data_IF_472025237518
#
_entry.id   IF_472025237518
#
_cell.length_a   1.000
_cell.length_b   1.000
_cell.length_c   1.000
_cell.angle_alpha   90.00
_cell.angle_beta   90.00
_cell.angle_gamma   90.00
#
_symmetry.space_group_name_H-M   'P 1'
#
loop_
_entity.id
_entity.type
_entity.pdbx_description
1 polymer ?
#
# COMPACT_ATOMS: atom_id res chain seq x y z
N UNK A 1 -0.06 19.67 -12.97
CA UNK A 1 -0.93 18.89 -12.09
C UNK A 1 -1.54 19.82 -11.15
N UNK A 2 -2.39 19.40 -10.47
CA UNK A 2 -3.01 19.85 -9.48
C UNK A 2 -2.71 20.15 -8.14
N UNK A 3 -1.32 19.78 -8.04
CA UNK A 3 -0.51 19.95 -6.72
C UNK A 3 1.04 20.87 -7.80
N UNK A 4 1.55 21.33 -6.49
CA UNK A 4 3.16 22.14 -6.78
C UNK A 4 3.62 20.88 -6.97
N UNK A 5 4.99 20.62 -6.95
CA UNK A 5 6.01 19.50 -7.16
C UNK A 5 6.94 19.63 -6.34
N UNK A 6 7.34 20.58 -5.42
CA UNK A 6 7.72 21.41 -3.95
C UNK A 6 6.61 20.77 -2.64
N UNK A 7 5.60 20.70 -3.18
CA UNK A 7 4.53 20.00 -2.08
C UNK A 7 4.55 18.18 -2.27
N UNK A 8 4.92 17.91 -3.60
CA UNK A 8 5.11 16.43 -3.01
C UNK A 8 6.29 16.29 -2.46
N UNK A 9 7.67 16.59 -3.27
CA UNK A 9 8.82 16.39 -2.81
C UNK A 9 8.46 16.50 -1.13
N UNK A 10 8.32 17.36 -0.24
CA UNK A 10 7.96 17.33 1.00
C UNK A 10 6.70 16.91 1.79
N UNK A 11 6.60 16.21 1.00
CA UNK A 11 5.49 14.67 1.32
C UNK A 11 5.91 13.47 1.60
N UNK A 12 5.96 12.86 2.68
CA UNK A 12 6.51 11.69 3.45
C UNK A 12 5.59 10.48 4.00
N UNK A 13 5.13 9.61 3.61
CA UNK A 13 4.21 9.04 4.15
C UNK A 13 5.59 8.14 5.76
N UNK A 14 4.87 8.57 7.24
CA UNK A 14 5.58 7.80 7.62
C UNK A 14 5.09 5.94 7.89
N UNK A 15 5.98 5.81 6.91
CA UNK A 15 4.93 4.18 7.03
C UNK A 15 6.97 3.37 6.32
N UNK A 16 7.29 2.05 7.16
CA UNK A 16 8.31 1.55 6.55
C UNK A 16 7.85 0.14 6.70
N UNK A 17 7.95 0.08 5.68
CA UNK A 17 7.91 -1.99 5.52
C UNK A 17 9.02 -3.01 5.66
N UNK A 18 9.48 -3.17 6.73
CA UNK A 18 10.81 -4.30 7.07
C UNK A 18 10.59 -5.30 6.57
N UNK A 19 12.04 -5.55 6.13
CA UNK A 19 12.25 -6.63 6.03
C UNK A 19 12.40 -8.20 6.71
N UNK A 20 11.86 -9.43 6.82
CA UNK A 20 12.48 -10.41 7.58
C UNK A 20 13.67 -10.36 8.36
N UNK A 21 14.75 -9.95 7.66
CA UNK A 21 16.53 -10.30 8.01
C UNK A 21 16.40 -9.06 8.95
N UNK A 22 15.54 -7.48 8.59
CA UNK A 22 15.96 -6.47 9.50
C UNK A 22 14.43 -6.63 11.01
N UNK A 23 13.85 -6.83 10.43
CA UNK A 23 12.92 -7.53 11.91
C UNK A 23 13.54 -8.36 12.67
N UNK A 24 14.43 -9.49 12.44
CA UNK A 24 15.04 -10.47 13.31
C UNK A 24 16.19 -9.74 13.72
N UNK A 25 17.11 -8.80 13.43
CA UNK A 25 17.95 -8.11 13.74
C UNK A 25 17.88 -7.13 15.06
N UNK A 26 16.22 -6.48 14.59
CA UNK A 26 16.35 -5.58 15.32
C UNK A 26 15.58 -6.33 16.57
N UNK A 27 14.85 -7.81 16.51
CA UNK A 27 14.77 -8.12 18.12
C UNK A 27 16.19 -8.84 18.51
N UNK A 28 16.48 -9.55 17.59
CA UNK A 28 18.22 -10.11 18.42
C UNK A 28 18.93 -8.86 19.10
N UNK A 29 18.70 -7.58 18.76
CA UNK A 29 19.68 -6.10 19.30
C UNK A 29 19.29 -5.64 20.98
N UNK A 30 17.39 -6.18 20.67
CA UNK A 30 17.24 -5.82 21.99
C UNK A 30 17.31 -7.43 23.09
N UNK A 31 17.29 -8.29 22.62
CA UNK A 31 17.94 -9.35 23.91
C UNK A 31 16.61 -9.71 24.64
N UNK A 32 15.44 -9.45 24.22
CA UNK A 32 14.96 -9.56 25.52
C UNK A 32 13.96 -10.99 25.03
N UNK A 33 14.07 -11.25 23.91
CA UNK A 33 12.95 -12.21 23.07
C UNK A 33 13.51 -12.98 22.36
N UNK A 34 13.29 -14.42 21.63
CA UNK A 34 13.76 -15.17 21.28
C UNK A 34 12.69 -15.39 20.13
N UNK A 35 13.03 -15.42 18.83
CA UNK A 35 12.43 -15.56 17.67
C UNK A 35 12.39 -17.20 17.17
N UNK A 36 10.55 -17.50 17.53
CA UNK A 36 10.29 -19.44 17.11
C UNK A 36 10.21 -19.42 15.78
N UNK A 37 8.92 -18.17 15.18
CA UNK A 37 9.29 -18.20 13.58
C UNK A 37 8.98 -16.64 13.50
N UNK A 38 9.30 -16.65 12.23
CA UNK A 38 9.56 -15.30 11.34
C UNK A 38 9.14 -15.49 10.01
N UNK A 39 8.03 -15.47 9.59
CA UNK A 39 7.91 -15.65 7.85
C UNK A 39 6.86 -14.45 7.60
N UNK A 40 7.19 -14.31 5.92
CA UNK A 40 5.76 -13.40 5.57
C UNK A 40 4.83 -14.12 5.05
N UNK A 41 3.93 -13.80 5.62
CA UNK A 41 2.19 -14.27 4.98
C UNK A 41 1.55 -13.50 4.30
N UNK A 42 1.56 -14.55 2.77
CA UNK A 42 0.87 -13.63 1.84
C UNK A 42 -0.46 -13.42 2.30
N UNK A 43 -0.79 -12.58 2.23
CA UNK A 43 -2.23 -12.60 2.15
C UNK A 43 -4.00 -12.32 1.43
N UNK A 44 -3.07 -12.42 0.20
CA UNK A 44 -3.73 -12.88 -1.19
C UNK A 44 -3.80 -11.40 -1.94
N UNK A 45 -3.64 -10.21 -1.14
CA UNK A 45 -3.14 -9.04 -2.02
C UNK A 45 -2.58 -8.50 -2.96
N UNK A 46 -1.54 -9.79 -3.27
CA UNK A 46 -0.64 -9.74 -4.29
C UNK A 46 -1.19 -10.44 -5.20
N UNK A 47 -1.61 -9.57 -5.92
CA UNK A 47 -2.25 -10.64 -7.47
C UNK A 47 -1.06 -11.35 -7.85
N UNK A 48 -0.95 -12.73 -8.05
CA UNK A 48 0.19 -13.43 -8.81
C UNK A 48 0.67 -12.64 -9.92
N UNK A 49 1.27 -11.74 -10.47
CA UNK A 49 1.76 -11.07 -11.40
C UNK A 49 2.65 -12.16 -11.91
N UNK A 50 2.64 -12.86 -12.51
CA UNK A 50 3.80 -13.10 -13.51
C UNK A 50 3.91 -14.85 -12.89
N UNK A 51 2.42 -15.73 -12.07
CA UNK A 51 2.39 -16.93 -12.12
C UNK A 51 0.93 -17.59 -12.41
N UNK A 52 0.88 -17.80 -13.60
CA UNK A 52 -0.34 -18.99 -13.97
C UNK A 52 -1.56 -18.15 -13.98
N UNK A 53 -2.11 -17.45 -14.94
CA UNK A 53 -3.13 -16.39 -15.34
C UNK A 53 -4.35 -18.40 -15.59
N UNK A 54 -4.97 -18.68 -14.48
CA UNK A 54 -5.87 -19.50 -14.30
C UNK A 54 -6.36 -18.82 -13.72
N UNK A 55 -7.83 -18.43 -14.19
CA UNK A 55 -9.57 -18.39 -13.77
C UNK A 55 -9.41 -16.84 -12.77
N UNK A 56 -9.01 -15.74 -13.15
CA UNK A 56 -9.44 -14.72 -12.50
C UNK A 56 -9.32 -13.67 -13.71
N UNK A 57 -11.42 -14.06 -13.34
CA UNK A 57 -12.34 -13.16 -14.51
C UNK A 57 -11.70 -11.19 -13.97
N UNK A 58 -12.05 -10.38 -15.23
CA UNK A 58 -11.46 -9.20 -14.94
C UNK A 58 -12.38 -8.33 -13.90
N UNK A 59 -13.76 -9.15 -13.74
CA UNK A 59 -14.50 -8.43 -12.51
C UNK A 59 -13.81 -8.30 -11.49
N UNK A 60 -13.00 -9.40 -10.83
CA UNK A 60 -12.94 -9.99 -9.46
C UNK A 60 -11.51 -8.81 -9.10
N UNK A 61 -10.59 -8.78 -10.40
CA UNK A 61 -9.65 -7.67 -10.77
C UNK A 61 -9.73 -6.31 -10.23
N UNK A 62 -10.91 -5.49 -11.08
CA UNK A 62 -11.41 -4.44 -10.40
C UNK A 62 -12.03 -4.58 -8.93
N UNK A 63 -13.02 -5.62 -8.73
CA UNK A 63 -13.14 -5.53 -7.16
C UNK A 63 -11.81 -5.42 -6.05
N UNK A 64 -11.09 -6.30 -6.77
CA UNK A 64 -9.46 -5.94 -5.85
C UNK A 64 -9.29 -4.93 -5.98
N UNK A 65 -8.95 -4.34 -7.18
CA UNK A 65 -8.70 -2.60 -6.96
C UNK A 65 -9.16 -1.71 -6.55
N UNK A 66 -10.95 -2.13 -6.40
CA UNK A 66 -11.64 -1.13 -5.43
C UNK A 66 -11.67 -1.47 -4.05
N UNK A 67 -11.27 -2.22 -3.71
CA UNK A 67 -11.13 -2.60 -2.13
C UNK A 67 -9.55 -2.43 -1.80
N UNK A 68 -8.09 -2.81 -2.32
CA UNK A 68 -7.01 -1.67 -2.50
C UNK A 68 -6.98 -0.15 -2.04
N UNK A 69 -8.09 0.41 -3.04
CA UNK A 69 -8.08 1.14 -2.89
C UNK A 69 -8.53 2.35 -1.74
N UNK A 70 -9.99 1.57 -1.28
CA UNK A 70 -10.83 1.47 -0.19
C UNK A 70 -10.05 1.54 0.98
N UNK A 71 -9.03 0.31 1.19
CA UNK A 71 -7.79 0.23 2.44
C UNK A 71 -7.09 1.13 2.08
N UNK A 72 -6.59 1.83 1.23
CA UNK A 72 -5.42 3.12 0.98
C UNK A 72 -6.11 4.00 1.20
N UNK A 73 -7.25 4.75 0.89
CA UNK A 73 -8.37 5.51 1.37
C UNK A 73 -8.32 5.68 3.09
N UNK A 74 -8.62 4.91 3.33
CA UNK A 74 -8.94 4.70 4.92
C UNK A 74 -8.09 4.86 5.54
N UNK A 75 -6.62 4.66 5.16
CA UNK A 75 -5.04 4.37 5.66
C UNK A 75 -4.82 6.30 5.63
N UNK A 76 -4.69 6.89 4.97
CA UNK A 76 -4.02 8.10 3.94
C UNK A 76 -4.81 9.06 3.61
N UNK A 77 -5.97 9.00 3.32
CA UNK A 77 -6.91 10.02 2.93
C UNK A 77 -6.98 11.52 3.38
N UNK A 78 -6.74 11.22 5.24
CA UNK A 78 -6.45 12.29 5.92
C UNK A 78 -5.14 13.03 5.67
N UNK A 79 -3.74 12.21 6.05
CA UNK A 79 -3.02 12.57 5.80
C UNK A 79 -2.51 13.22 4.50
N UNK A 80 -3.37 13.04 3.37
CA UNK A 80 -3.28 13.89 1.94
C UNK A 80 -3.88 14.83 1.95
N UNK A 81 -4.71 14.66 2.52
CA UNK A 81 -5.94 16.08 2.63
C UNK A 81 -5.37 16.96 3.31
N UNK A 82 -4.38 16.62 4.69
CA UNK A 82 -4.00 17.73 5.75
C UNK A 82 -2.94 18.57 4.98
N UNK A 83 -2.44 17.79 3.45
CA UNK A 83 -1.38 18.21 3.32
C UNK A 83 -1.81 18.93 1.88
N UNK A 84 -2.43 18.68 1.29
CA UNK A 84 -2.16 19.35 -0.52
C UNK A 84 -4.18 19.46 -0.44
N UNK A 85 -4.77 19.74 0.87
CA UNK A 85 -6.19 20.06 0.57
C UNK A 85 -7.20 18.72 0.15
N UNK A 86 -8.67 18.79 0.87
CA UNK A 86 -9.24 17.91 0.97
C UNK A 86 -9.86 17.80 -0.44
N UNK A 87 -10.07 18.63 -1.79
CA UNK A 87 -10.56 18.34 -3.07
C UNK A 87 -8.91 17.51 -4.16
N UNK A 88 -8.28 18.03 -3.26
CA UNK A 88 -7.34 17.24 -4.09
C UNK A 88 -7.25 15.87 -3.31
N UNK A 89 -7.26 15.12 -2.31
CA UNK A 89 -7.58 14.42 -1.34
C UNK A 89 -8.31 13.37 -2.29
N UNK A 90 -9.65 13.89 -2.37
CA UNK A 90 -11.03 13.30 -2.93
C UNK A 90 -10.47 12.74 -4.67
N UNK A 91 -10.16 13.76 -5.37
CA UNK A 91 -10.10 13.30 -6.30
C UNK A 91 -8.70 12.57 -6.63
N UNK A 92 -7.87 12.75 -5.72
CA UNK A 92 -6.97 11.19 -5.91
C UNK A 92 -7.39 9.86 -5.70
N UNK A 93 -7.95 9.72 -4.84
CA UNK A 93 -8.81 8.59 -4.05
C UNK A 93 -10.05 8.14 -4.94
N UNK A 94 -10.80 9.14 -5.53
CA UNK A 94 -11.70 8.57 -7.17
C UNK A 94 -10.82 7.87 -8.26
N UNK A 95 -9.18 8.54 -8.52
CA UNK A 95 -8.79 7.53 -10.12
C UNK A 95 -8.47 6.34 -9.52
N UNK A 96 -7.49 6.42 -8.10
CA UNK A 96 -6.95 5.63 -7.71
C UNK A 96 -7.03 4.33 -7.68
N UNK A 97 -8.82 3.59 -7.97
CA UNK A 97 -9.25 2.24 -8.19
C UNK A 97 -8.31 1.86 -10.10
N UNK A 98 -8.35 3.19 -10.66
CA UNK A 98 -7.59 2.74 -12.10
C UNK A 98 -6.87 2.68 -11.88
N UNK A 99 -6.16 3.62 -11.32
CA UNK A 99 -4.22 2.99 -11.01
C UNK A 99 -4.11 1.78 -10.50
N UNK A 100 -4.91 1.26 -9.39
CA UNK A 100 -4.50 0.11 -9.01
C UNK A 100 -4.57 -0.70 -9.93
N UNK A 101 -5.71 -0.97 -10.52
CA UNK A 101 -6.24 -2.20 -11.67
C UNK A 101 -4.99 -2.41 -12.52
N UNK A 102 -3.75 -0.60 -12.92
CA UNK A 102 -3.10 -1.21 -13.96
C UNK A 102 -1.88 -2.20 -13.24
N UNK A 103 -1.30 -2.65 -12.32
CA UNK A 103 -0.56 -3.66 -11.12
C UNK A 103 -1.25 -4.42 -11.01
N UNK A 104 -2.20 -5.06 -11.54
CA UNK A 104 -2.35 -6.54 -11.34
C UNK A 104 -2.53 -7.46 -12.86
#
# INVERSE_FOLDING_TARGET
>A
GKVKEEDLDSFQLPVYSPTVGEFKAMVEMNGSFSIHVAKIVDQGWRAKVGQGVEDHKTDDLHEKARELSLAARAVFQEMVGNHFGGDVAEDLFQRFPDTAYQFF
#
